data_IF_893305767883
#
_entry.id   IF_893305767883
#
_cell.length_a   1.000
_cell.length_b   1.000
_cell.length_c   1.000
_cell.angle_alpha   90.00
_cell.angle_beta   90.00
_cell.angle_gamma   90.00
#
_symmetry.space_group_name_H-M   'P 1'
#
loop_
_entity.id
_entity.type
_entity.pdbx_description
1 polymer ?
#
# COMPACT_ATOMS: atom_id res chain seq x y z
N UNK A 1 -0.34 14.48 -9.78
CA UNK A 1 0.30 13.05 -9.95
C UNK A 1 1.97 13.05 -9.62
N UNK A 2 2.19 12.56 -9.18
CA UNK A 2 3.92 12.40 -8.73
C UNK A 2 4.35 11.16 -9.48
N UNK A 3 4.96 11.71 -10.70
CA UNK A 3 5.31 9.75 -11.01
C UNK A 3 6.71 9.20 -10.95
N UNK A 4 6.75 7.82 -10.02
CA UNK A 4 7.78 7.33 -10.35
C UNK A 4 8.12 6.10 -10.73
N UNK A 5 9.25 5.22 -11.36
CA UNK A 5 9.33 4.03 -12.07
C UNK A 5 10.93 4.11 -11.47
N UNK A 6 10.96 2.73 -10.75
CA UNK A 6 12.21 1.88 -10.11
C UNK A 6 12.52 0.31 -10.77
N UNK A 7 12.83 -0.14 -10.93
CA UNK A 7 13.68 -1.44 -11.53
C UNK A 7 13.02 -2.82 -10.62
N UNK A 8 12.59 -3.48 -10.36
CA UNK A 8 12.42 -4.81 -9.56
C UNK A 8 12.89 -5.69 -9.91
N UNK A 9 13.31 -6.25 -11.28
CA UNK A 9 14.02 -7.70 -11.40
C UNK A 9 14.37 -7.27 -13.12
N UNK A 10 15.62 -8.14 -12.79
CA UNK A 10 16.13 -8.03 -14.89
C UNK A 10 16.65 -9.67 -14.67
N UNK A 11 15.79 -10.62 -15.71
CA UNK A 11 16.39 -11.88 -15.91
C UNK A 11 16.20 -11.73 -17.30
N UNK A 12 16.91 -12.71 -18.13
CA UNK A 12 17.28 -12.67 -19.61
C UNK A 12 16.38 -12.32 -20.42
N UNK A 13 17.02 -10.67 -20.24
CA UNK A 13 16.38 -9.46 -20.94
C UNK A 13 14.87 -8.88 -20.71
N UNK A 14 14.37 -9.70 -19.86
CA UNK A 14 13.05 -9.29 -19.23
C UNK A 14 13.60 -8.33 -18.15
N UNK A 15 12.76 -7.25 -18.15
CA UNK A 15 13.21 -6.48 -17.10
C UNK A 15 11.42 -6.04 -16.28
N UNK A 16 11.74 -6.13 -15.13
CA UNK A 16 10.20 -5.66 -14.61
C UNK A 16 10.05 -3.85 -13.85
N UNK A 17 9.53 -3.43 -13.48
CA UNK A 17 9.45 -1.74 -12.67
C UNK A 17 8.67 -1.45 -11.97
N UNK A 18 8.20 -1.38 -10.90
CA UNK A 18 7.84 -0.36 -10.35
C UNK A 18 7.33 0.76 -10.33
N UNK A 19 5.86 0.96 -11.02
CA UNK A 19 5.26 2.41 -11.47
C UNK A 19 4.41 3.00 -10.44
N UNK A 20 4.44 3.51 -9.59
CA UNK A 20 3.76 4.24 -9.08
C UNK A 20 3.32 6.13 -9.55
N UNK A 21 2.43 6.19 -9.40
CA UNK A 21 1.05 7.80 -9.68
C UNK A 21 0.68 7.99 -8.05
N UNK A 22 1.19 8.82 -7.31
CA UNK A 22 0.62 9.41 -6.54
C UNK A 22 0.24 10.72 -6.40
N UNK A 23 -1.08 10.98 -5.73
CA UNK A 23 -2.02 12.02 -5.85
C UNK A 23 -0.32 13.19 -4.77
N UNK A 24 -0.44 14.54 -5.15
CA UNK A 24 0.66 15.79 -4.79
C UNK A 24 0.11 15.58 -3.13
N UNK A 25 -1.15 15.81 -2.61
CA UNK A 25 -1.23 15.70 -1.46
C UNK A 25 -1.12 14.23 -0.58
N UNK A 26 -1.33 13.53 -0.93
CA UNK A 26 -0.43 11.93 -0.63
C UNK A 26 0.88 11.92 -0.25
N UNK A 27 1.72 13.14 -1.03
CA UNK A 27 3.62 12.75 -0.83
C UNK A 27 3.94 12.74 0.33
N UNK A 28 3.38 13.28 0.83
CA UNK A 28 3.73 13.88 2.72
C UNK A 28 3.68 12.44 3.30
N UNK A 29 3.12 11.51 3.07
CA UNK A 29 2.46 10.04 3.95
C UNK A 29 3.60 9.07 3.26
N UNK A 30 4.31 8.99 2.30
CA UNK A 30 4.72 8.09 1.41
C UNK A 30 6.14 7.97 2.31
N UNK A 31 6.46 5.94 2.64
CA UNK A 31 7.61 6.05 3.09
C UNK A 31 8.60 6.19 2.19
N UNK A 32 9.98 6.91 2.56
CA UNK A 32 10.96 6.92 1.77
C UNK A 32 11.55 5.94 0.59
N UNK A 33 11.64 4.80 1.11
CA UNK A 33 11.65 3.31 0.62
C UNK A 33 10.91 2.82 -0.26
N UNK A 34 9.37 2.84 -0.39
CA UNK A 34 8.30 2.57 -1.34
C UNK A 34 8.84 2.37 -2.71
N UNK A 35 9.79 2.48 -3.05
CA UNK A 35 10.26 2.37 -4.76
C UNK A 35 10.78 0.81 -4.93
N UNK A 36 11.11 0.51 -3.29
CA UNK A 36 11.87 -1.06 -2.93
C UNK A 36 10.87 -2.28 -3.25
N UNK A 37 9.77 -1.60 -2.61
CA UNK A 37 8.79 -2.68 -2.69
C UNK A 37 8.14 -3.99 -3.78
N UNK A 38 8.57 -5.31 -3.14
CA UNK A 38 8.97 -6.14 -4.82
C UNK A 38 10.05 -6.50 -5.13
N UNK A 39 11.05 -5.38 -4.54
CA UNK A 39 12.78 -5.82 -5.09
C UNK A 39 13.43 -6.38 -4.00
N UNK A 40 14.53 -7.13 -3.91
CA UNK A 40 15.47 -7.78 -3.40
C UNK A 40 15.55 -6.99 -2.04
N UNK A 41 16.02 -6.14 -2.37
CA UNK A 41 16.00 -4.98 -1.74
C UNK A 41 15.37 -4.52 -0.32
N UNK A 42 14.17 -4.94 -0.67
CA UNK A 42 13.04 -4.77 0.34
C UNK A 42 12.96 -4.73 1.55
N UNK A 43 12.92 -4.50 2.86
CA UNK A 43 13.22 -4.83 3.90
C UNK A 43 12.12 -5.19 4.90
N UNK A 44 11.38 -4.39 4.23
CA UNK A 44 10.28 -3.94 5.24
C UNK A 44 8.86 -5.53 5.62
N UNK A 45 9.67 -6.63 4.98
CA UNK A 45 8.63 -7.23 5.43
C UNK A 45 7.84 -7.82 6.53
N UNK A 46 8.73 -8.05 7.65
CA UNK A 46 8.24 -8.23 9.07
C UNK A 46 7.57 -7.24 9.34
N UNK A 47 7.90 -6.20 8.71
CA UNK A 47 6.63 -4.40 9.62
C UNK A 47 5.76 -4.64 9.04
N UNK A 48 5.73 -5.27 7.80
CA UNK A 48 4.19 -4.87 7.01
C UNK A 48 3.24 -6.20 7.64
N UNK A 49 3.89 -6.83 8.24
CA UNK A 49 3.06 -8.48 8.74
C UNK A 49 2.73 -8.33 10.21
N UNK A 50 3.50 -7.50 10.73
CA UNK A 50 3.49 -6.95 12.36
C UNK A 50 2.55 -6.21 12.53
N UNK A 51 2.13 -5.12 11.84
CA UNK A 51 1.10 -3.88 11.44
C UNK A 51 -0.48 -4.66 11.29
N UNK A 52 0.02 -5.91 9.93
CA UNK A 52 -1.36 -6.29 9.85
C UNK A 52 -2.09 -6.90 11.07
N UNK A 53 -1.05 -8.11 11.67
CA UNK A 53 -1.00 -8.64 12.73
C UNK A 53 -1.98 -7.72 14.22
N UNK A 54 -1.43 -6.51 14.21
CA UNK A 54 -1.76 -5.63 15.42
C UNK A 54 -3.41 -5.11 14.72
N UNK A 55 -3.36 -4.58 13.47
CA UNK A 55 -4.26 -3.94 13.02
C UNK A 55 -5.49 -5.19 12.97
N UNK A 56 -5.45 -6.41 12.56
CA UNK A 56 -6.57 -7.04 12.51
C UNK A 56 -6.57 -8.71 13.29
N UNK A 57 -5.51 -9.15 13.74
CA UNK A 57 -5.75 -10.55 14.14
C UNK A 57 -5.46 -9.92 15.50
N UNK A 58 -4.86 -9.13 16.49
CA UNK A 58 -4.97 -9.20 17.73
C UNK A 58 -5.87 -8.04 18.06
N UNK A 59 -6.83 -7.56 17.19
CA UNK A 59 -7.76 -6.37 17.04
C UNK A 59 -9.01 -7.14 17.19
N UNK A 60 -9.18 -8.10 16.65
CA UNK A 60 -10.50 -8.89 16.35
C UNK A 60 -10.91 -10.25 17.08
N UNK A 61 -11.48 -10.39 18.23
CA UNK A 61 -11.86 -12.01 18.21
C UNK A 61 -12.60 -12.44 16.82
N UNK A 62 -11.87 -14.02 16.51
CA UNK A 62 -12.46 -14.94 15.41
C UNK A 62 -14.06 -14.84 15.51
N UNK A 63 -14.41 -15.77 16.79
CA UNK A 63 -15.30 -16.20 17.44
C UNK A 63 -17.22 -14.78 17.58
N UNK A 64 -16.52 -13.46 17.85
CA UNK A 64 -17.17 -12.82 17.91
C UNK A 64 -17.59 -11.83 17.12
N UNK A 65 -16.54 -11.27 15.96
CA UNK A 65 -16.06 -10.77 14.66
C UNK A 65 -16.15 -11.61 13.12
N UNK A 66 -16.97 -12.49 13.28
CA UNK A 66 -16.79 -13.51 11.93
C UNK A 66 -17.13 -13.04 10.73
N UNK A 67 -17.78 -11.93 10.64
CA UNK A 67 -17.86 -11.37 9.47
C UNK A 67 -16.65 -10.54 9.39
N UNK A 68 -15.96 -9.97 10.31
CA UNK A 68 -14.48 -9.23 9.85
C UNK A 68 -13.21 -10.34 9.04
N UNK A 69 -13.30 -11.29 9.75
CA UNK A 69 -12.84 -12.29 9.51
C UNK A 69 -13.12 -13.29 7.67
N UNK A 70 -14.22 -13.56 7.75
CA UNK A 70 -14.77 -13.38 6.23
C UNK A 70 -14.58 -12.94 5.26
N UNK A 71 -14.79 -11.20 5.59
CA UNK A 71 -14.37 -10.41 4.55
C UNK A 71 -12.90 -9.77 4.50
N UNK A 72 -12.74 -9.94 5.53
CA UNK A 72 -11.10 -9.13 5.63
C UNK A 72 -10.26 -10.06 5.67
N UNK A 73 -10.00 -10.68 7.14
CA UNK A 73 -8.60 -11.68 8.11
C UNK A 73 -8.37 -12.80 7.31
N UNK A 74 -9.54 -13.59 6.68
CA UNK A 74 -9.18 -14.67 5.23
C UNK A 74 -9.62 -14.26 4.11
N UNK A 75 -9.44 -13.30 3.94
CA UNK A 75 -9.49 -12.66 2.33
C UNK A 75 -7.86 -12.25 2.01
N UNK A 76 -7.14 -13.23 1.31
CA UNK A 76 -5.95 -13.34 1.04
C UNK A 76 -5.69 -12.14 0.41
N UNK A 77 -6.47 -11.22 -1.01
CA UNK A 77 -6.30 -10.14 -1.79
C UNK A 77 -6.54 -8.74 -1.22
N UNK A 78 -7.64 -9.23 0.08
CA UNK A 78 -7.36 -8.02 1.24
C UNK A 78 -5.99 -7.85 2.17
N UNK A 79 -5.68 -8.76 2.73
CA UNK A 79 -4.14 -9.24 3.61
C UNK A 79 -3.56 -8.37 2.38
N UNK A 80 -2.68 -8.83 0.84
CA UNK A 80 -2.24 -8.36 0.02
C UNK A 80 -2.13 -7.14 0.05
N UNK A 81 -3.53 -6.43 -0.16
CA UNK A 81 -3.68 -5.22 -0.53
C UNK A 81 -3.37 -4.61 1.02
N UNK A 82 -3.69 -4.83 2.33
CA UNK A 82 -3.33 -4.30 3.13
C UNK A 82 -1.44 -4.21 3.59
N UNK A 83 -1.15 -5.40 3.11
CA UNK A 83 0.60 -5.09 3.51
C UNK A 83 0.92 -4.33 2.68
N UNK A 84 0.23 -4.40 1.25
CA UNK A 84 1.05 -2.81 0.54
C UNK A 84 0.68 -1.74 0.86
N UNK A 85 0.12 -1.52 1.55
CA UNK A 85 -0.35 -0.50 1.65
C UNK A 85 0.75 0.30 3.45
N UNK A 86 0.96 -0.55 4.03
CA UNK A 86 2.02 -0.80 5.08
C UNK A 86 3.20 -0.83 4.59
N UNK A 87 3.77 -1.31 3.21
CA UNK A 87 4.88 -0.90 2.97
C UNK A 87 5.20 0.22 2.31
N UNK A 88 3.93 1.43 1.73
CA UNK A 88 4.55 2.21 0.30
C UNK A 88 4.35 3.71 1.70
N UNK A 89 3.55 3.20 3.16
CA UNK A 89 3.01 4.34 3.98
C UNK A 89 4.16 4.64 4.85
N UNK A 90 4.68 5.05 5.47
CA UNK A 90 4.68 5.74 6.62
C UNK A 90 3.80 6.08 7.88
N UNK A 91 3.69 5.20 8.73
CA UNK A 91 2.98 5.54 9.60
C UNK A 91 3.04 7.01 10.58
N UNK A 92 4.22 7.06 10.78
CA UNK A 92 4.15 8.32 12.04
C UNK A 92 3.75 9.95 11.14
N UNK A 93 4.00 9.49 9.59
CA UNK A 93 3.82 11.04 8.64
C UNK A 93 2.30 10.61 8.44
N UNK A 94 1.54 9.53 8.34
CA UNK A 94 0.37 9.41 8.33
C UNK A 94 -0.66 9.71 9.29
N UNK A 95 -0.01 9.68 10.72
CA UNK A 95 -0.67 10.11 11.76
C UNK A 95 -0.71 11.06 11.69
N UNK A 96 0.90 12.51 11.60
CA UNK A 96 0.72 13.54 11.43
C UNK A 96 -0.10 14.02 10.27
N UNK A 97 -0.47 13.92 9.10
CA UNK A 97 -1.29 13.70 8.10
C UNK A 97 -2.81 13.71 8.86
N UNK A 98 -3.38 12.72 9.23
CA UNK A 98 -4.83 13.02 9.79
C UNK A 98 -4.89 13.98 11.11
N UNK A 99 -3.75 14.46 11.82
CA UNK A 99 -4.16 15.56 12.61
C UNK A 99 -4.03 16.45 12.19
N UNK A 100 -3.09 17.02 10.74
CA UNK A 100 -3.36 18.07 10.54
C UNK A 100 -4.79 18.12 9.38
N UNK A 101 -5.21 17.18 8.98
CA UNK A 101 -6.39 17.20 8.22
C UNK A 101 -7.63 16.44 8.57
N UNK A 102 -8.11 17.01 9.43
CA UNK A 102 -9.47 16.84 10.42
C UNK A 102 -10.50 16.21 9.21
N UNK A 103 -10.74 17.08 8.66
CA UNK A 103 -11.68 17.00 7.00
C UNK A 103 -11.28 17.15 5.58
N UNK A 104 -11.38 15.68 5.06
CA UNK A 104 -10.70 16.12 3.71
C UNK A 104 -11.97 15.60 2.79
N UNK A 105 -12.15 16.91 2.07
CA UNK A 105 -12.90 17.24 0.91
C UNK A 105 -12.54 15.96 -0.41
N UNK A 106 -13.81 15.47 -0.90
CA UNK A 106 -13.42 14.25 -1.66
C UNK A 106 -12.25 13.22 -1.36
N UNK A 107 -12.47 12.50 -0.52
CA UNK A 107 -11.13 11.56 -0.58
C UNK A 107 -10.95 10.23 -1.31
N UNK A 108 -11.91 10.68 -2.14
CA UNK A 108 -11.99 9.45 -3.66
C UNK A 108 -11.00 10.07 -4.39
N UNK A 109 -10.65 11.73 -4.28
CA UNK A 109 -9.62 12.08 -5.54
C UNK A 109 -8.02 11.52 -5.13
N UNK A 110 -7.99 11.55 -3.44
CA UNK A 110 -6.58 11.36 -2.92
C UNK A 110 -6.13 10.14 -3.76
N UNK A 111 -5.45 9.59 -4.38
CA UNK A 111 -5.25 8.01 -5.01
C UNK A 111 -3.62 8.11 -4.94
N UNK A 112 -3.65 6.73 -4.55
CA UNK A 112 -2.19 6.01 -4.98
C UNK A 112 -2.45 5.37 -5.64
N UNK A 113 -2.24 4.67 -7.61
CA UNK A 113 -1.73 3.92 -7.96
C UNK A 113 -0.41 3.84 -8.09
N UNK A 114 -0.47 2.04 -8.34
CA UNK A 114 0.76 1.22 -8.45
C UNK A 114 0.66 0.23 -9.33
N UNK A 115 1.45 0.07 -10.48
CA UNK A 115 1.52 -0.79 -11.58
C UNK A 115 2.99 -1.47 -11.60
N UNK A 116 2.91 -2.66 -12.60
CA UNK A 116 4.25 -3.68 -13.08
C UNK A 116 4.21 -2.75 -14.42
N UNK A 117 5.65 -2.20 -14.62
CA UNK A 117 5.49 -2.01 -15.88
C UNK A 117 6.60 -3.30 -16.57
N UNK A 118 7.01 -3.77 -18.07
CA UNK A 118 7.76 -4.25 -18.48
C UNK A 118 8.62 -3.68 -19.57
N UNK A 119 9.64 -4.41 -20.09
CA UNK A 119 10.77 -3.21 -21.11
C UNK A 119 9.90 -3.69 -22.27
N UNK A 120 8.72 -4.15 -22.41
CA UNK A 120 7.74 -3.96 -23.80
C UNK A 120 6.72 -3.16 -23.53
N UNK A 121 7.14 -1.88 -22.27
CA UNK A 121 5.66 -1.43 -22.55
C UNK A 121 4.38 -1.61 -21.55
N UNK A 122 4.35 -2.78 -21.50
CA UNK A 122 3.17 -3.34 -21.09
C UNK A 122 3.16 -2.61 -20.01
N UNK A 123 1.74 -2.10 -19.63
CA UNK A 123 1.15 -1.26 -17.90
C UNK A 123 0.17 -2.56 -17.38
N UNK A 124 0.65 -3.33 -16.52
CA UNK A 124 -0.42 -3.70 -15.57
C UNK A 124 -0.83 -3.64 -14.04
N UNK A 125 -2.40 -2.71 -14.23
CA UNK A 125 -2.44 -1.91 -12.89
C UNK A 125 -2.60 -2.90 -11.99
N UNK A 126 -1.96 -3.18 -10.74
CA UNK A 126 -2.27 -3.81 -9.12
C UNK A 126 -2.88 -3.18 -8.43
N UNK A 127 -2.73 -2.00 -7.81
CA UNK A 127 -3.58 -1.19 -7.30
C UNK A 127 -4.11 -0.07 -7.77
N UNK A 128 -5.23 0.55 -6.90
CA UNK A 128 -5.61 2.09 -6.89
C UNK A 128 -6.50 1.86 -5.90
N UNK A 129 -5.31 2.60 -4.71
CA UNK A 129 -5.91 2.68 -3.52
C UNK A 129 -6.03 4.34 -2.98
N UNK A 130 -7.36 4.70 -2.52
CA UNK A 130 -7.48 5.98 -1.85
C UNK A 130 -7.39 6.17 -0.41
N UNK A 131 -7.50 7.24 -0.26
CA UNK A 131 -7.33 7.85 1.35
C UNK A 131 -7.88 7.10 2.45
N UNK A 132 -9.43 6.67 2.06
CA UNK A 132 -10.61 6.00 2.39
C UNK A 132 -9.93 4.02 2.70
N UNK A 133 -9.12 3.80 1.80
CA UNK A 133 -8.52 2.88 1.63
C UNK A 133 -7.23 2.61 2.67
N UNK A 134 -6.44 3.59 2.72
CA UNK A 134 -5.34 3.41 3.46
C UNK A 134 -5.98 4.07 5.10
N UNK A 135 -6.84 4.51 5.48
CA UNK A 135 -7.53 5.26 7.16
C UNK A 135 -8.24 3.89 7.16
N UNK A 136 -8.49 2.74 6.13
CA UNK A 136 -9.64 1.39 6.94
C UNK A 136 -8.45 0.39 7.47
N UNK A 137 -7.09 0.82 7.30
CA UNK A 137 -6.14 -0.65 7.17
C UNK A 137 -5.23 0.42 8.56
N UNK A 138 -5.22 0.96 8.74
CA UNK A 138 -4.45 1.89 9.92
C UNK A 138 -5.40 2.11 11.20
#
# INVERSE_FOLDING_TARGET
>A
MIKTTNEISKEDGYSRYNFFEIHPDLEAIIHKDYQKYGTDDFDRAEYCENMYKQNFYDKYDETVYKEVYEKYINNEKFKEKAIFIYAIIDFDKYKKFVELNETIENPSELIISYSILDNAGVKVNIYNISITDIAFVF
#
